data_IF_931836637049
#
_entry.id   IF_931836637049
#
_cell.length_a   1.000
_cell.length_b   1.000
_cell.length_c   1.000
_cell.angle_alpha   90.00
_cell.angle_beta   90.00
_cell.angle_gamma   90.00
#
_symmetry.space_group_name_H-M   'P 1'
#
loop_
_entity.id
_entity.type
_entity.pdbx_description
1 polymer ?
#
# COMPACT_ATOMS: atom_id res chain seq x y z
N UNK A 1 16.10 4.75 7.85
CA UNK A 1 15.13 6.03 7.96
C UNK A 1 15.76 6.15 6.81
N UNK A 2 16.89 6.10 5.72
CA UNK A 2 17.31 6.62 4.56
C UNK A 2 16.49 6.22 3.48
N UNK A 3 15.51 4.76 3.72
CA UNK A 3 15.11 4.06 2.05
C UNK A 3 13.68 4.75 2.51
N UNK A 4 12.85 4.76 3.26
CA UNK A 4 11.44 4.92 3.57
C UNK A 4 11.62 6.55 3.12
N UNK A 5 12.72 7.24 3.40
CA UNK A 5 12.74 8.88 2.81
C UNK A 5 12.62 9.35 1.56
N UNK A 6 13.28 8.22 0.88
CA UNK A 6 13.51 8.07 -0.34
C UNK A 6 12.30 7.65 -1.00
N UNK A 7 11.70 6.56 -0.94
CA UNK A 7 10.86 6.22 -1.42
C UNK A 7 9.91 7.09 -1.61
N UNK A 8 9.21 7.83 -0.84
CA UNK A 8 8.54 8.72 -0.45
C UNK A 8 8.81 9.82 -0.70
N UNK A 9 10.06 10.41 -1.30
CA UNK A 9 10.59 12.24 -1.69
C UNK A 9 9.77 12.91 -0.61
N UNK A 10 9.99 12.66 0.95
CA UNK A 10 9.50 13.01 1.66
C UNK A 10 11.10 14.10 3.16
N UNK A 11 10.88 15.03 3.72
CA UNK A 11 12.05 15.72 4.72
C UNK A 11 11.41 14.54 5.79
N UNK A 12 13.11 14.39 6.43
CA UNK A 12 13.48 13.43 7.59
C UNK A 12 12.12 14.02 8.88
N UNK A 13 11.79 15.20 9.23
CA UNK A 13 11.41 16.07 10.03
C UNK A 13 9.83 15.08 9.91
N UNK A 14 9.50 15.38 8.68
CA UNK A 14 7.91 14.49 7.91
C UNK A 14 8.00 13.05 8.36
N UNK A 15 8.49 12.27 7.57
CA UNK A 15 9.13 11.02 7.75
C UNK A 15 9.33 10.33 9.52
N UNK A 16 9.76 11.10 10.20
CA UNK A 16 9.42 10.90 11.70
C UNK A 16 8.24 10.92 12.35
N UNK A 17 7.67 12.25 12.17
CA UNK A 17 6.44 12.84 12.68
C UNK A 17 5.09 11.54 12.18
N UNK A 18 5.09 11.11 11.02
CA UNK A 18 4.50 10.01 10.30
C UNK A 18 4.73 8.65 11.27
N UNK A 19 6.03 8.72 11.16
CA UNK A 19 6.43 6.90 11.98
C UNK A 19 5.71 7.21 13.45
N UNK A 20 6.14 8.03 13.88
CA UNK A 20 5.65 8.24 15.37
C UNK A 20 4.41 7.98 15.62
N UNK A 21 3.31 8.73 14.59
CA UNK A 21 1.48 8.82 14.80
C UNK A 21 1.59 7.33 14.74
N UNK A 22 2.31 6.64 13.57
CA UNK A 22 1.63 5.43 13.22
C UNK A 22 2.55 4.11 14.16
N UNK A 23 3.20 4.41 15.22
CA UNK A 23 3.52 3.11 16.09
C UNK A 23 2.73 3.90 17.30
N UNK A 24 1.89 5.18 17.52
CA UNK A 24 1.34 5.39 18.29
C UNK A 24 -0.29 4.96 18.43
N UNK A 25 -0.63 4.74 17.03
CA UNK A 25 -1.59 4.54 16.29
C UNK A 25 -2.06 2.59 16.43
N UNK A 26 -0.96 2.03 16.70
CA UNK A 26 -0.30 0.62 16.97
C UNK A 26 -0.44 0.08 15.41
N UNK A 27 -0.41 0.70 14.44
CA UNK A 27 -0.21 0.36 13.02
C UNK A 27 0.74 -0.21 12.28
N UNK A 28 2.04 0.06 12.86
CA UNK A 28 3.58 -0.48 12.68
C UNK A 28 4.20 -0.37 14.07
N UNK A 29 5.34 -1.11 14.08
CA UNK A 29 6.30 -1.57 15.06
C UNK A 29 7.57 -1.56 14.84
N UNK A 30 9.07 -1.35 15.34
CA UNK A 30 10.27 -0.91 15.20
C UNK A 30 11.11 -1.91 15.53
N UNK A 31 11.46 -2.34 15.47
CA UNK A 31 13.11 -3.49 15.86
C UNK A 31 14.29 -2.87 15.54
N UNK A 32 15.25 -3.28 16.39
CA UNK A 32 16.22 -2.86 15.84
C UNK A 32 17.14 -3.58 15.12
N UNK A 33 17.86 -3.05 14.19
CA UNK A 33 18.70 -3.60 13.10
C UNK A 33 19.97 -2.98 12.80
N UNK A 34 21.18 -3.83 12.57
CA UNK A 34 22.49 -3.17 12.48
C UNK A 34 22.35 -3.07 10.76
N UNK A 35 22.20 -2.27 10.14
CA UNK A 35 22.56 -1.96 8.81
C UNK A 35 23.78 -1.22 8.27
N UNK A 36 24.55 -1.70 7.33
CA UNK A 36 26.08 -1.29 6.85
C UNK A 36 26.49 -0.68 7.83
N UNK A 37 26.85 -1.98 9.08
CA UNK A 37 27.73 -1.35 10.62
C UNK A 37 27.38 -0.23 11.11
N UNK A 38 25.94 0.65 10.99
CA UNK A 38 25.46 1.50 12.00
C UNK A 38 23.93 1.16 12.45
N UNK A 39 24.08 1.53 13.84
CA UNK A 39 22.39 0.89 14.60
C UNK A 39 21.29 1.68 13.57
N UNK A 40 20.25 1.02 13.15
CA UNK A 40 19.17 1.58 12.59
C UNK A 40 17.84 0.59 13.17
N UNK A 41 16.80 1.08 12.83
CA UNK A 41 15.71 -0.10 12.68
C UNK A 41 15.09 -0.45 11.80
N UNK A 42 14.02 -1.39 11.60
CA UNK A 42 13.23 -2.22 10.35
C UNK A 42 11.74 -1.84 11.14
N UNK A 43 10.71 -1.45 9.89
CA UNK A 43 9.18 -1.13 10.11
C UNK A 43 8.71 -2.27 9.88
N UNK A 44 7.81 -2.87 10.70
CA UNK A 44 7.11 -3.87 10.26
C UNK A 44 5.80 -3.64 10.42
N UNK A 45 4.62 -3.41 10.08
CA UNK A 45 3.53 -3.69 10.42
C UNK A 45 2.86 -4.23 11.41
N UNK A 46 2.08 -3.76 12.06
CA UNK A 46 0.88 -4.63 12.98
C UNK A 46 -0.39 -4.76 12.29
N UNK A 47 -0.73 -6.22 12.56
CA UNK A 47 -2.03 -6.54 12.06
C UNK A 47 -2.20 -6.84 10.61
N UNK A 48 -0.93 -6.06 9.74
CA UNK A 48 -1.29 -6.26 8.39
C UNK A 48 -0.47 -7.91 7.71
N UNK A 49 -1.80 -8.66 7.72
CA UNK A 49 -1.26 -9.81 6.80
C UNK A 49 -1.76 -9.90 5.40
N UNK A 50 -0.91 -9.07 4.91
CA UNK A 50 -0.47 -8.35 3.25
C UNK A 50 -2.43 -8.28 2.52
N UNK A 51 -2.63 -7.98 1.72
CA UNK A 51 -3.81 -8.58 0.92
C UNK A 51 -4.28 -9.64 1.44
N UNK A 52 -5.44 -9.82 1.85
CA UNK A 52 -6.09 -11.46 1.65
C UNK A 52 -6.15 -11.78 0.05
N UNK A 53 -5.93 -13.25 0.20
CA UNK A 53 -5.99 -13.62 -1.15
C UNK A 53 -7.27 -13.14 -1.80
N UNK A 54 -8.12 -12.50 -1.44
CA UNK A 54 -9.17 -12.21 -1.98
C UNK A 54 -9.19 -10.61 -2.69
N UNK A 55 -8.27 -9.71 -1.73
CA UNK A 55 -7.63 -8.57 -1.96
C UNK A 55 -6.48 -8.66 -3.20
N UNK A 56 -5.92 -9.74 -3.39
CA UNK A 56 -5.15 -9.88 -4.32
C UNK A 56 -6.07 -10.31 -5.76
N UNK A 57 -6.68 -10.93 -6.14
CA UNK A 57 -7.42 -10.63 -7.15
C UNK A 57 -8.02 -9.50 -7.17
N UNK A 58 -8.42 -8.40 -7.07
CA UNK A 58 -8.83 -7.14 -6.78
C UNK A 58 -7.55 -6.40 -7.64
N UNK A 59 -6.33 -6.79 -7.42
CA UNK A 59 -5.47 -6.09 -8.13
C UNK A 59 -4.72 -6.64 -9.80
N UNK A 60 -4.59 -5.44 -10.56
CA UNK A 60 -4.76 -6.23 -11.81
C UNK A 60 -3.05 -5.22 -12.29
N UNK A 61 -1.82 -5.57 -13.02
CA UNK A 61 -0.63 -4.58 -13.27
C UNK A 61 -0.36 -3.73 -12.16
N UNK A 62 -0.53 -3.64 -10.75
CA UNK A 62 -0.15 -2.86 -9.48
C UNK A 62 -1.83 -1.61 -9.27
N UNK A 63 -2.77 -1.69 -10.20
CA UNK A 63 -3.55 -1.39 -10.23
C UNK A 63 -5.02 -1.97 -9.50
N UNK A 64 -5.38 -0.90 -8.57
CA UNK A 64 -6.96 -1.58 -7.74
C UNK A 64 -7.68 -1.52 -8.52
N UNK A 65 -8.77 -2.72 -8.47
CA UNK A 65 -10.36 -2.88 -8.81
C UNK A 65 -10.85 -1.43 -8.49
N UNK A 66 -12.09 -1.02 -8.90
CA UNK A 66 -12.52 0.11 -8.01
C UNK A 66 -13.82 -0.56 -7.29
N UNK A 67 -13.97 -2.12 -7.26
CA UNK A 67 -14.54 -2.92 -6.52
C UNK A 67 -14.36 -2.72 -5.00
N UNK A 68 -12.58 -2.72 -4.89
CA UNK A 68 -11.91 -2.87 -3.59
C UNK A 68 -12.33 -1.55 -2.54
N UNK A 69 -13.30 -0.68 -3.23
CA UNK A 69 -13.96 0.32 -2.06
C UNK A 69 -15.89 0.47 -2.36
N UNK A 70 -16.00 0.27 -3.39
CA UNK A 70 -17.23 0.47 -3.96
C UNK A 70 -18.03 0.15 -2.68
N UNK A 71 -19.42 1.00 -2.75
CA UNK A 71 -20.46 0.58 -1.86
C UNK A 71 -21.44 0.22 -2.56
N UNK A 72 -21.88 0.46 -4.27
CA UNK A 72 -22.72 0.31 -4.78
C UNK A 72 -23.45 -0.38 -4.94
N UNK A 73 -24.46 -0.50 -4.73
CA UNK A 73 -25.33 -1.98 -5.21
C UNK A 73 -25.77 -1.85 -7.06
N UNK A 74 -24.42 -3.06 -7.27
CA UNK A 74 -23.68 -2.92 -8.75
C UNK A 74 -23.49 -4.38 -9.22
N UNK A 75 -24.25 -4.79 -10.86
CA UNK A 75 -23.87 -6.29 -11.24
C UNK A 75 -22.62 -5.33 -12.24
N UNK A 76 -21.29 -6.83 -11.83
CA UNK A 76 -20.02 -6.92 -12.46
C UNK A 76 -20.40 -6.85 -14.29
N UNK A 77 -21.59 -7.17 -15.10
CA UNK A 77 -21.47 -7.00 -16.17
C UNK A 77 -21.89 -5.59 -17.06
N UNK A 78 -22.56 -4.46 -16.06
CA UNK A 78 -23.05 -3.42 -16.19
C UNK A 78 -22.46 -2.73 -15.52
N UNK A 79 -21.50 -2.76 -14.55
CA UNK A 79 -20.70 -1.87 -13.92
C UNK A 79 -19.59 -0.78 -14.88
N UNK A 80 -19.70 0.08 -15.02
CA UNK A 80 -18.75 1.45 -16.12
C UNK A 80 -17.99 1.60 -15.55
N UNK A 81 -17.86 1.34 -14.04
CA UNK A 81 -16.02 2.02 -13.25
C UNK A 81 -15.00 0.61 -13.52
N UNK A 82 -15.78 -0.57 -13.56
CA UNK A 82 -15.40 -1.65 -13.74
C UNK A 82 -14.80 -2.12 -15.11
N UNK A 83 -16.12 -1.60 -15.84
CA UNK A 83 -15.34 -1.44 -17.23
C UNK A 83 -14.36 -0.89 -17.76
N UNK A 84 -14.33 0.05 -17.55
CA UNK A 84 -13.49 1.65 -17.75
C UNK A 84 -12.05 0.97 -17.23
N UNK A 85 -12.09 0.15 -15.74
CA UNK A 85 -10.88 -0.37 -15.11
C UNK A 85 -10.31 -1.66 -16.33
N UNK A 86 -11.27 -2.62 -16.75
CA UNK A 86 -10.85 -3.61 -17.49
C UNK A 86 -10.08 -2.94 -18.94
N UNK A 87 -10.70 -2.21 -19.10
CA UNK A 87 -10.33 -1.36 -20.48
C UNK A 87 -8.85 -1.26 -20.19
N UNK A 88 -8.19 -0.46 -19.17
CA UNK A 88 -6.82 0.72 -18.99
C UNK A 88 -6.19 -0.67 -18.63
N UNK A 89 -6.27 -1.73 -17.35
CA UNK A 89 -5.79 -3.01 -17.58
C UNK A 89 -5.20 -3.98 -19.01
N UNK A 90 -6.15 -4.03 -19.78
CA UNK A 90 -5.92 -4.59 -20.95
C UNK A 90 -5.14 -3.65 -21.55
N UNK A 91 -5.70 -2.61 -22.05
CA UNK A 91 -4.92 -1.67 -23.21
C UNK A 91 -3.71 -1.05 -22.90
N UNK A 92 -2.74 -1.15 -21.86
CA UNK A 92 -1.41 -1.49 -21.50
C UNK A 92 -0.66 -2.46 -21.66
N UNK A 93 -1.10 -3.16 -23.10
CA UNK A 93 -0.60 -4.10 -24.20
C UNK A 93 -0.83 -3.50 -25.20
N UNK A 94 0.41 -2.38 -25.49
CA UNK A 94 0.78 -2.14 -26.61
C UNK A 94 2.66 -1.47 -26.62
#
# INVERSE_FOLDING_TARGET
>A
MSDIRKSMGIDSKKCSRMVNKLMKEHLIRRDDELAEGRKTYRLFPIGFIGPSERHLKLIAKGMFSPCTGCNLECYPETCYPLNEWVLAVIEEKA
#
